data_IF_968260178247
#
_entry.id   IF_968260178247
#
_cell.length_a   1.000
_cell.length_b   1.000
_cell.length_c   1.000
_cell.angle_alpha   90.00
_cell.angle_beta   90.00
_cell.angle_gamma   90.00
#
_symmetry.space_group_name_H-M   'P 1'
#
loop_
_entity.id
_entity.type
_entity.pdbx_description
1 polymer ?
#
# COMPACT_ATOMS: atom_id res chain seq x y z
N UNK A 1 -12.99 -9.16 27.71
CA UNK A 1 -11.41 -10.26 28.40
C UNK A 1 -10.38 -9.62 28.57
N UNK A 2 -9.83 -9.99 29.96
CA UNK A 2 -8.81 -8.61 30.58
C UNK A 2 -7.66 -9.83 29.35
N UNK A 3 -6.98 -8.86 29.13
CA UNK A 3 -5.59 -8.98 28.01
C UNK A 3 -4.53 -9.99 29.55
N UNK A 4 -3.68 -10.90 28.64
CA UNK A 4 -3.48 -11.51 29.67
C UNK A 4 -2.11 -10.85 30.46
N UNK A 5 -1.52 -11.33 31.09
CA UNK A 5 -0.06 -11.00 31.69
C UNK A 5 0.44 -9.82 31.57
N UNK A 6 0.67 -8.54 32.24
CA UNK A 6 1.26 -7.12 32.10
C UNK A 6 2.63 -7.66 31.26
N UNK A 7 2.52 -6.70 29.89
CA UNK A 7 3.66 -7.23 29.04
C UNK A 7 5.30 -6.88 29.42
N UNK A 8 5.17 -5.59 30.50
CA UNK A 8 5.99 -5.41 31.35
C UNK A 8 6.48 -6.39 32.45
N UNK A 9 5.90 -7.43 32.95
CA UNK A 9 6.22 -8.87 33.87
C UNK A 9 7.02 -9.69 33.31
N UNK A 10 6.93 -9.60 31.74
CA UNK A 10 7.92 -10.73 31.15
C UNK A 10 8.75 -10.32 30.29
N UNK A 11 9.11 -8.83 30.71
CA UNK A 11 10.24 -8.14 29.88
C UNK A 11 10.06 -7.56 28.58
N UNK A 12 8.95 -7.94 27.95
CA UNK A 12 8.02 -7.28 26.85
C UNK A 12 7.81 -5.74 27.02
N UNK A 13 8.17 -5.06 26.23
CA UNK A 13 7.69 -3.27 26.37
C UNK A 13 6.39 -3.02 25.98
N UNK A 14 5.50 -2.15 26.05
CA UNK A 14 4.34 -1.76 25.61
C UNK A 14 4.50 -1.97 23.90
N UNK A 15 2.71 -2.59 23.29
CA UNK A 15 2.50 -2.55 22.23
C UNK A 15 2.96 -1.36 21.54
N UNK A 16 3.60 -1.34 20.32
CA UNK A 16 3.76 0.06 19.58
C UNK A 16 2.43 0.64 18.85
N UNK A 17 1.66 1.73 18.91
CA UNK A 17 1.21 2.27 17.98
C UNK A 17 1.20 2.41 16.67
N UNK A 18 0.79 1.80 16.58
CA UNK A 18 1.04 2.47 14.61
C UNK A 18 -0.15 2.73 14.08
N UNK A 19 -0.25 4.69 13.46
CA UNK A 19 -1.02 5.00 12.58
C UNK A 19 -1.70 4.85 11.36
N UNK A 20 -2.65 4.23 10.67
CA UNK A 20 -3.10 4.69 9.62
C UNK A 20 -3.73 5.90 9.08
N UNK A 21 -3.84 6.56 8.49
CA UNK A 21 -4.30 8.07 8.34
C UNK A 21 -3.51 9.05 7.42
N UNK A 22 -3.94 9.25 6.95
CA UNK A 22 -3.19 10.81 6.04
C UNK A 22 -3.80 12.15 5.64
N UNK A 23 -5.10 12.31 6.36
CA UNK A 23 -5.71 13.71 6.54
C UNK A 23 -4.74 14.33 7.99
N UNK A 24 -5.09 15.91 8.22
CA UNK A 24 -4.43 16.53 8.89
C UNK A 24 -4.53 16.23 10.14
N UNK A 25 -6.36 15.76 10.35
CA UNK A 25 -5.83 15.16 12.13
C UNK A 25 -5.49 14.08 12.35
N UNK A 26 -5.10 13.27 11.58
CA UNK A 26 -4.44 11.84 11.75
C UNK A 26 -3.10 12.16 11.68
N UNK A 27 -2.60 13.23 11.14
CA UNK A 27 -0.86 13.20 11.08
C UNK A 27 -0.76 14.26 12.56
N UNK A 28 -1.61 14.93 13.10
CA UNK A 28 -1.70 14.93 14.61
C UNK A 28 -1.31 14.51 15.57
N UNK A 29 -2.55 13.03 15.10
CA UNK A 29 -3.01 12.04 15.82
C UNK A 29 -1.63 11.24 16.05
N UNK A 30 -0.84 11.22 14.80
CA UNK A 30 0.36 10.42 14.74
C UNK A 30 1.41 10.46 15.36
N UNK A 31 1.52 12.14 14.94
CA UNK A 31 3.04 13.02 15.63
C UNK A 31 2.63 12.95 17.49
N UNK A 32 1.58 13.44 17.42
CA UNK A 32 1.29 13.38 19.35
C UNK A 32 1.15 11.82 20.51
N UNK A 33 0.67 10.31 19.49
CA UNK A 33 0.60 9.56 20.37
C UNK A 33 1.15 8.32 19.32
N UNK A 34 1.40 8.52 18.44
CA UNK A 34 2.05 7.12 17.39
C UNK A 34 3.23 6.63 17.77
N UNK A 35 3.63 5.24 17.78
CA UNK A 35 4.86 5.12 17.48
C UNK A 35 5.48 4.94 15.94
N UNK A 36 4.90 4.69 14.94
CA UNK A 36 4.86 4.38 14.06
C UNK A 36 3.52 5.03 13.16
N UNK A 37 3.55 5.35 12.11
CA UNK A 37 2.94 5.87 10.41
C UNK A 37 3.58 4.79 9.91
N UNK A 38 1.82 4.19 8.99
CA UNK A 38 1.55 3.16 8.06
C UNK A 38 0.36 3.91 7.21
N UNK A 39 1.29 4.79 6.56
CA UNK A 39 -0.20 5.07 5.01
C UNK A 39 -0.02 3.74 3.98
N UNK A 40 -1.21 4.00 3.57
CA UNK A 40 -1.59 2.86 2.19
C UNK A 40 -0.60 3.94 0.78
N UNK A 41 -0.79 3.02 -0.20
CA UNK A 41 -0.06 3.86 -0.98
C UNK A 41 -0.06 4.63 -1.97
N UNK A 42 -1.10 4.99 -2.27
CA UNK A 42 -1.65 6.12 -3.17
C UNK A 42 -1.48 7.57 -2.88
N UNK A 43 -0.15 7.92 -2.73
CA UNK A 43 0.86 9.12 -2.81
C UNK A 43 2.15 9.11 -3.57
N UNK A 44 2.48 10.05 -3.72
CA UNK A 44 3.96 10.45 -4.78
C UNK A 44 4.72 10.45 -3.90
N UNK A 45 5.99 10.17 -3.70
CA UNK A 45 6.91 10.69 -2.83
C UNK A 45 7.28 11.75 -2.13
N UNK A 46 6.78 12.87 -3.24
CA UNK A 46 7.09 13.85 -2.61
C UNK A 46 5.95 13.90 -1.84
N UNK A 47 4.89 13.97 -2.21
CA UNK A 47 3.06 13.97 -0.83
C UNK A 47 3.68 13.04 0.51
N UNK A 48 4.37 11.72 0.51
CA UNK A 48 4.65 10.91 1.17
C UNK A 48 5.40 11.98 2.21
N UNK A 49 6.87 12.78 2.01
CA UNK A 49 7.95 13.26 2.73
C UNK A 49 7.30 14.76 2.76
N UNK A 50 6.09 15.06 2.72
CA UNK A 50 5.52 16.49 3.18
C UNK A 50 4.89 16.15 4.30
N UNK A 51 4.07 14.76 4.44
CA UNK A 51 3.57 14.49 5.26
C UNK A 51 3.98 13.64 6.69
N UNK A 52 5.00 13.33 6.38
CA UNK A 52 6.37 12.46 7.22
C UNK A 52 6.95 14.13 7.67
N UNK A 53 7.09 15.08 6.66
CA UNK A 53 7.55 16.29 7.55
C UNK A 53 6.66 17.04 8.64
N UNK A 54 5.15 16.76 8.58
CA UNK A 54 4.05 17.17 9.48
C UNK A 54 4.13 16.37 10.45
N UNK A 55 4.72 15.20 10.53
CA UNK A 55 4.38 14.51 11.47
C UNK A 55 5.54 14.65 12.53
N UNK A 56 6.72 14.62 12.04
CA UNK A 56 8.10 15.23 12.31
C UNK A 56 7.59 16.40 13.27
N UNK A 57 7.06 17.64 12.55
CA UNK A 57 6.84 18.86 13.49
C UNK A 57 5.73 18.87 14.42
N UNK A 58 4.85 17.64 14.51
CA UNK A 58 4.12 17.85 15.21
C UNK A 58 4.67 16.65 16.65
N UNK A 59 5.50 15.74 16.22
CA UNK A 59 6.33 14.91 17.08
C UNK A 59 7.02 16.24 18.17
N UNK A 60 7.93 16.78 17.39
CA UNK A 60 8.71 17.50 18.14
C UNK A 60 7.82 18.87 18.56
N UNK A 61 6.75 18.87 18.87
CA UNK A 61 5.78 20.19 19.34
C UNK A 61 5.11 19.34 20.55
N UNK A 62 5.29 18.36 20.85
CA UNK A 62 4.62 17.47 21.83
C UNK A 62 5.84 16.82 22.35
N UNK A 63 7.15 16.91 22.29
CA UNK A 63 8.58 16.34 23.03
C UNK A 63 8.61 14.86 22.62
N UNK A 64 8.11 14.22 21.70
CA UNK A 64 8.09 13.20 21.54
C UNK A 64 9.06 12.79 20.55
N UNK A 65 9.93 11.80 20.57
CA UNK A 65 10.36 11.00 19.21
C UNK A 65 9.92 10.84 18.40
N UNK A 66 10.29 11.01 16.87
CA UNK A 66 9.85 10.68 15.26
C UNK A 66 8.96 9.23 15.07
N UNK A 67 7.78 9.25 15.07
CA UNK A 67 7.46 7.97 14.64
C UNK A 67 8.26 7.04 13.63
N UNK A 68 8.62 5.89 13.91
CA UNK A 68 8.81 5.36 12.44
C UNK A 68 8.21 5.61 11.42
N UNK A 69 8.94 5.51 9.91
CA UNK A 69 8.03 6.00 8.71
C UNK A 69 7.99 4.76 8.28
N UNK A 70 6.66 4.33 7.85
CA UNK A 70 6.83 3.08 6.84
C UNK A 70 5.79 3.51 5.73
N UNK A 71 5.44 2.62 4.57
CA UNK A 71 4.50 2.19 3.73
C UNK A 71 4.03 1.05 3.63
N UNK A 72 2.85 1.13 3.30
CA UNK A 72 1.77 -0.36 3.34
C UNK A 72 1.75 -0.49 1.57
N UNK A 73 2.42 -1.65 0.71
CA UNK A 73 2.05 -1.31 -0.39
C UNK A 73 1.63 -2.95 -0.74
N UNK A 74 1.59 -2.79 -1.92
CA UNK A 74 1.02 -4.34 -2.70
C UNK A 74 2.16 -4.49 -3.81
N UNK A 75 3.03 -5.31 -4.57
CA UNK A 75 3.81 -5.88 -5.81
C UNK A 75 3.05 -6.75 -6.67
N UNK A 76 3.43 -6.23 -7.58
CA UNK A 76 3.03 -8.00 -8.74
C UNK A 76 4.64 -8.04 -9.16
N UNK A 77 5.51 -9.22 -9.19
CA UNK A 77 6.64 -9.12 -9.73
C UNK A 77 6.26 -9.80 -11.18
N UNK A 78 6.66 -9.20 -12.37
CA UNK A 78 6.09 -10.05 -13.63
C UNK A 78 7.81 -9.18 -14.82
N UNK A 79 7.75 -9.73 -15.50
CA UNK A 79 8.86 -9.81 -17.07
C UNK A 79 8.88 -8.10 -17.27
N UNK A 80 7.70 -7.70 -17.38
CA UNK A 80 6.51 -6.68 -18.33
C UNK A 80 5.44 -5.97 -17.88
N UNK A 81 5.36 -5.21 -18.01
CA UNK A 81 3.90 -4.28 -18.06
C UNK A 81 2.61 -5.32 -18.66
N UNK A 82 2.84 -5.45 -19.96
CA UNK A 82 2.43 -6.64 -20.96
C UNK A 82 2.11 -7.78 -20.39
N UNK A 83 3.02 -8.49 -19.63
CA UNK A 83 2.65 -9.66 -18.90
C UNK A 83 1.99 -9.36 -17.43
N UNK A 84 2.09 -8.61 -17.00
CA UNK A 84 1.27 -8.17 -15.91
C UNK A 84 -0.23 -8.25 -16.06
N UNK A 85 -0.59 -7.69 -17.34
CA UNK A 85 -1.96 -7.30 -17.64
C UNK A 85 -2.49 -8.48 -18.22
N UNK A 86 -1.78 -9.66 -18.88
CA UNK A 86 -2.11 -10.93 -19.62
C UNK A 86 -2.52 -11.55 -17.76
N UNK A 87 -1.71 -11.44 -17.02
CA UNK A 87 -2.22 -11.97 -15.88
C UNK A 87 -3.22 -11.57 -15.29
N UNK A 88 -4.03 -10.34 -15.23
CA UNK A 88 -5.33 -9.90 -14.70
C UNK A 88 -6.85 -10.12 -15.61
N UNK A 89 -5.81 -10.27 -16.69
CA UNK A 89 -6.68 -11.03 -17.81
C UNK A 89 -7.59 -12.06 -17.79
N UNK A 90 -6.05 -13.20 -17.18
CA UNK A 90 -6.94 -14.80 -16.44
C UNK A 90 -7.32 -14.60 -15.63
N UNK A 91 -7.09 -13.77 -14.73
CA UNK A 91 -7.68 -13.28 -12.94
C UNK A 91 -8.37 -12.51 -12.88
N UNK A 92 -9.55 -12.15 -13.69
CA UNK A 92 -9.94 -10.46 -13.19
C UNK A 92 -10.36 -9.95 -11.96
N UNK A 93 -10.41 -11.19 -10.92
CA UNK A 93 -10.58 -10.02 -9.63
C UNK A 93 -9.78 -9.58 -9.01
N UNK A 94 -8.85 -9.97 -9.49
CA UNK A 94 -7.76 -9.23 -9.30
C UNK A 94 -8.01 -7.65 -9.71
N UNK A 95 -8.33 -7.61 -11.01
CA UNK A 95 -8.66 -5.75 -11.44
C UNK A 95 -9.64 -5.02 -10.31
N UNK A 96 -10.02 -5.98 -9.40
CA UNK A 96 -11.08 -5.17 -8.31
C UNK A 96 -10.13 -4.12 -7.29
N UNK A 97 -8.77 -4.43 -7.68
CA UNK A 97 -7.80 -3.21 -6.76
C UNK A 97 -7.63 -2.22 -7.51
N UNK A 98 -7.66 -1.96 -8.69
CA UNK A 98 -8.10 -0.14 -8.73
C UNK A 98 -9.30 0.17 -8.58
N UNK A 99 -10.87 -0.29 -7.85
CA UNK A 99 -11.43 0.09 -6.90
C UNK A 99 -10.76 0.96 -6.07
N UNK A 100 -9.49 0.57 -5.65
CA UNK A 100 -9.03 1.02 -4.57
C UNK A 100 -8.43 2.46 -4.67
N UNK A 101 -8.03 3.22 -6.13
CA UNK A 101 -8.05 4.56 -6.51
C UNK A 101 -8.52 5.30 -6.31
N UNK A 102 -8.68 6.22 -5.91
CA UNK A 102 -9.64 7.40 -5.61
C UNK A 102 -10.63 7.88 -6.99
N UNK A 103 -11.54 8.55 -6.58
CA UNK A 103 -12.52 8.68 -8.32
C UNK A 103 -11.59 9.64 -8.63
N UNK A 104 -10.57 11.04 -8.35
CA UNK A 104 -10.13 11.97 -8.85
C UNK A 104 -8.95 10.92 -9.80
N UNK A 105 -8.55 9.90 -9.24
CA UNK A 105 -7.61 9.65 -10.24
C UNK A 105 -8.34 8.89 -11.55
N UNK A 106 -9.76 8.38 -11.23
CA UNK A 106 -10.04 7.78 -12.38
C UNK A 106 -10.43 8.42 -13.45
N UNK A 107 -11.31 9.85 -12.77
CA UNK A 107 -11.09 11.07 -13.63
C UNK A 107 -9.75 11.66 -14.51
N UNK A 108 -8.72 11.78 -13.92
CA UNK A 108 -8.02 12.01 -14.81
C UNK A 108 -7.32 10.86 -15.29
N UNK A 109 -7.88 9.53 -15.99
CA UNK A 109 -7.51 8.77 -17.01
C UNK A 109 -8.74 8.90 -17.56
N UNK A 110 -9.67 9.36 -17.75
CA UNK A 110 -10.91 9.57 -18.48
C UNK A 110 -11.92 9.02 -18.02
N UNK A 111 -11.65 8.84 -16.86
CA UNK A 111 -13.02 7.06 -16.73
C UNK A 111 -13.72 7.48 -15.40
N UNK A 112 -14.62 7.13 -15.35
CA UNK A 112 -16.16 7.14 -14.12
C UNK A 112 -15.62 6.41 -13.08
N UNK A 113 -15.41 6.18 -11.85
CA UNK A 113 -15.05 5.39 -10.86
C UNK A 113 -16.46 4.92 -10.66
N UNK A 114 -16.59 3.36 -10.53
CA UNK A 114 -17.70 1.81 -10.24
C UNK A 114 -18.32 2.64 -9.30
N UNK A 115 -17.91 2.73 -8.15
CA UNK A 115 -18.44 3.22 -6.98
C UNK A 115 -19.03 5.15 -6.83
N UNK A 116 -18.82 5.68 -7.77
CA UNK A 116 -18.93 7.12 -8.28
C UNK A 116 -17.35 8.08 -7.64
N UNK A 117 -17.98 9.25 -8.43
CA UNK A 117 -16.42 10.22 -8.85
C UNK A 117 -16.25 10.90 -7.80
N UNK A 118 -16.81 10.48 -6.55
CA UNK A 118 -16.70 11.27 -5.02
C UNK A 118 -15.61 10.00 -4.28
N UNK A 119 -15.53 8.81 -4.52
CA UNK A 119 -14.77 7.84 -4.10
C UNK A 119 -13.15 8.06 -3.80
N UNK A 120 -13.57 7.53 -2.38
CA UNK A 120 -12.26 7.59 -1.75
C UNK A 120 -11.52 6.29 -1.72
N UNK A 121 -12.20 5.91 -2.51
CA UNK A 121 -10.81 4.56 -2.88
C UNK A 121 -11.07 3.27 -1.71
N UNK A 122 -9.73 2.98 -1.47
CA UNK A 122 -9.97 1.72 -0.20
C UNK A 122 -10.29 2.20 1.17
N UNK A 123 -10.62 4.16 1.39
CA UNK A 123 -11.66 4.15 2.46
C UNK A 123 -12.95 3.62 2.43
N UNK A 124 -13.67 3.92 1.20
CA UNK A 124 -14.86 3.42 0.58
C UNK A 124 -15.05 2.03 0.33
N UNK A 125 -14.38 1.33 -0.21
CA UNK A 125 -14.29 0.12 -0.69
C UNK A 125 -14.71 -0.98 0.39
N UNK A 126 -15.99 -1.34 0.82
CA UNK A 126 -16.20 -1.72 1.83
C UNK A 126 -16.51 -3.03 1.41
N UNK A 127 -15.56 -4.48 1.21
CA UNK A 127 -16.00 -5.70 0.37
C UNK A 127 -17.53 -6.29 0.74
N UNK A 128 -17.37 -6.50 2.65
CA UNK A 128 -18.33 -6.76 2.84
C UNK A 128 -19.51 -5.92 2.33
N UNK A 129 -20.06 -5.45 1.85
CA UNK A 129 -21.33 -4.35 1.40
C UNK A 129 -21.45 -4.50 0.15
N UNK A 130 -20.41 -5.39 -0.14
CA UNK A 130 -20.23 -5.87 -1.86
C UNK A 130 -20.91 -7.34 -2.30
N UNK A 131 -21.97 -7.52 -3.16
CA UNK A 131 -22.81 -8.79 -3.43
C UNK A 131 -21.10 -9.49 -4.39
N UNK A 132 -21.30 -10.81 -4.29
CA UNK A 132 -20.22 -11.21 -5.07
C UNK A 132 -20.17 -11.68 -6.42
N UNK A 133 -21.49 -11.90 -7.00
CA UNK A 133 -21.70 -11.79 -7.92
C UNK A 133 -21.74 -10.52 -8.94
N UNK A 134 -22.26 -9.25 -8.13
CA UNK A 134 -21.47 -7.99 -8.59
C UNK A 134 -20.57 -7.08 -8.71
N UNK A 135 -19.29 -8.06 -8.05
CA UNK A 135 -17.96 -7.73 -8.32
C UNK A 135 -17.23 -8.81 -9.07
N UNK A 136 -18.01 -10.47 -9.50
CA UNK A 136 -17.58 -11.24 -10.62
C UNK A 136 -18.03 -10.21 -12.04
N UNK A 137 -18.87 -9.57 -11.77
CA UNK A 137 -19.65 -8.72 -13.29
C UNK A 137 -18.25 -7.86 -12.86
N UNK A 138 -18.20 -6.80 -11.95
CA UNK A 138 -17.61 -5.52 -12.50
C UNK A 138 -15.87 -6.09 -12.21
N UNK A 139 -15.66 -6.73 -12.27
CA UNK A 139 -14.13 -6.99 -12.22
C UNK A 139 -13.41 -6.77 -13.58
N UNK A 140 -13.84 -8.06 -14.54
CA UNK A 140 -13.47 -7.75 -16.71
C UNK A 140 -13.60 -6.48 -16.77
N UNK A 141 -14.52 -5.39 -16.37
CA UNK A 141 -14.64 -4.02 -16.82
C UNK A 141 -13.92 -3.53 -16.13
N UNK A 142 -12.96 -2.99 -14.82
CA UNK A 142 -12.20 -2.28 -14.41
C UNK A 142 -10.69 -2.42 -15.29
N UNK A 143 -10.74 -1.06 -16.15
CA UNK A 143 -9.15 -1.03 -16.80
C UNK A 143 -7.78 -1.65 -16.25
N UNK A 144 -6.95 -2.11 -16.92
CA UNK A 144 -5.56 -2.56 -15.97
C UNK A 144 -4.64 -1.39 -15.69
N UNK A 145 -4.98 -0.13 -16.11
CA UNK A 145 -4.67 1.36 -15.99
C UNK A 145 -5.01 1.36 -14.38
N UNK A 146 -6.06 1.40 -14.01
CA UNK A 146 -6.52 2.06 -12.85
C UNK A 146 -5.77 0.81 -11.53
N UNK A 147 -5.59 -0.47 -11.84
CA UNK A 147 -4.76 -1.06 -11.11
C UNK A 147 -3.78 -0.94 -10.89
N UNK A 148 -2.48 -0.62 -11.76
CA UNK A 148 -1.79 0.45 -11.94
C UNK A 148 -1.45 1.13 -11.01
N UNK A 149 -2.65 2.00 -10.79
CA UNK A 149 -2.14 3.49 -10.06
C UNK A 149 -2.14 2.75 -8.62
N UNK A 150 -2.51 1.81 -8.12
CA UNK A 150 -2.24 1.46 -6.51
C UNK A 150 -1.23 0.21 -6.47
N UNK A 151 -1.04 -0.31 -7.64
CA UNK A 151 -0.03 -1.81 -7.31
C UNK A 151 1.61 -1.25 -7.81
N UNK A 152 2.74 -1.36 -7.89
CA UNK A 152 3.87 -2.04 -7.81
C UNK A 152 3.98 -2.64 -8.67
N UNK A 153 4.48 -2.74 -10.24
CA UNK A 153 4.83 -3.73 -10.73
C UNK A 153 5.85 -3.50 -11.79
N UNK A 154 7.13 -4.99 -11.80
CA UNK A 154 8.23 -5.24 -12.30
C UNK A 154 8.78 -5.88 -11.68
N UNK A 155 10.07 -6.42 -12.25
CA UNK A 155 11.00 -7.06 -11.28
C UNK A 155 11.41 -6.40 -10.39
N UNK A 156 12.71 -7.34 -9.23
CA UNK A 156 12.81 -6.75 -8.49
C UNK A 156 13.91 -5.50 -8.07
N UNK A 157 14.36 -5.37 -9.62
CA UNK A 157 15.57 -3.92 -9.81
C UNK A 157 14.38 -3.14 -10.68
N UNK A 158 13.41 -2.82 -11.18
CA UNK A 158 12.54 -1.82 -11.45
C UNK A 158 11.88 -1.12 -10.54
N UNK A 159 11.38 -2.31 -9.56
CA UNK A 159 10.72 -2.17 -8.22
C UNK A 159 11.40 -1.49 -6.66
N UNK A 160 12.78 -2.10 -7.26
CA UNK A 160 14.00 -1.47 -6.20
C UNK A 160 13.80 0.44 -6.59
N UNK A 161 13.72 0.50 -8.17
CA UNK A 161 13.92 1.85 -8.45
C UNK A 161 12.65 3.14 -8.34
N UNK A 162 11.42 2.18 -8.11
CA UNK A 162 10.25 3.12 -8.25
C UNK A 162 10.21 3.00 -6.54
N UNK A 163 10.93 2.41 -5.61
CA UNK A 163 11.35 2.68 -4.16
C UNK A 163 12.19 3.36 -3.96
N UNK A 164 12.71 3.55 -4.56
CA UNK A 164 13.80 4.77 -3.87
C UNK A 164 13.21 6.47 -3.91
N UNK A 165 12.19 6.88 -4.16
CA UNK A 165 11.58 7.97 -4.29
C UNK A 165 11.25 8.44 -2.70
N UNK A 166 10.71 7.07 -2.13
CA UNK A 166 10.22 6.93 -1.09
C UNK A 166 11.38 6.97 0.57
N UNK A 167 12.41 5.76 -0.48
CA UNK A 167 13.41 6.05 0.42
C UNK A 167 14.23 7.42 1.00
N UNK A 168 14.30 8.29 -0.27
CA UNK A 168 14.65 9.90 -0.28
C UNK A 168 13.75 10.83 0.61
N UNK A 169 12.67 10.07 0.28
CA UNK A 169 11.30 10.80 1.38
C UNK A 169 11.46 10.57 3.20
N UNK A 170 12.11 9.87 3.64
CA UNK A 170 12.52 9.19 4.60
C UNK A 170 11.58 7.77 4.88
N UNK A 171 11.19 7.47 4.11
CA UNK A 171 10.86 5.47 4.26
C UNK A 171 12.08 4.91 5.12
N UNK A 172 11.53 4.47 6.18
CA UNK A 172 12.06 3.43 6.68
C UNK A 172 12.01 2.36 6.74
N UNK A 173 10.58 1.79 6.87
CA UNK A 173 9.96 0.59 7.01
C UNK A 173 9.05 0.07 5.88
N UNK A 174 9.40 -0.69 4.73
CA UNK A 174 8.46 -1.39 3.84
C UNK A 174 7.66 -2.64 4.10
N UNK A 175 6.32 -2.38 3.80
CA UNK A 175 5.63 -3.82 4.36
C UNK A 175 4.95 -3.82 3.02
N UNK A 176 5.28 -5.29 2.46
CA UNK A 176 4.57 -5.46 1.25
C UNK A 176 4.22 -6.95 0.94
N UNK A 177 2.67 -6.74 0.49
CA UNK A 177 1.49 -7.60 -0.19
C UNK A 177 2.24 -8.32 -1.62
N UNK A 178 2.81 -8.66 -1.61
CA UNK A 178 2.92 -9.99 -2.79
C UNK A 178 1.83 -10.24 -3.34
N UNK A 179 1.50 -9.84 -4.19
CA UNK A 179 0.14 -10.87 -4.67
C UNK A 179 0.58 -11.54 -6.43
N UNK A 180 1.79 -11.60 -6.35
CA UNK A 180 2.11 -12.55 -7.49
C UNK A 180 1.43 -13.84 -7.78
N UNK A 181 1.22 -14.53 -6.49
CA UNK A 181 1.02 -16.12 -6.45
C UNK A 181 -0.71 -15.75 -6.12
N UNK A 182 -1.36 -14.63 -5.58
CA UNK A 182 -2.99 -14.48 -5.84
C UNK A 182 -2.90 -14.15 -7.66
N UNK A 183 -2.85 -13.72 -8.29
CA UNK A 183 -2.98 -13.26 -9.87
C UNK A 183 -2.63 -14.22 -10.90
N UNK A 184 -1.06 -14.71 -10.56
CA UNK A 184 -0.35 -15.36 -11.58
C UNK A 184 -0.34 -16.89 -11.12
N UNK A 185 -1.27 -17.41 -9.72
CA UNK A 185 -1.17 -18.72 -9.72
C UNK A 185 0.24 -19.32 -9.23
N UNK A 186 0.53 -20.63 -9.03
CA UNK A 186 1.50 -21.34 -8.69
C UNK A 186 3.34 -21.05 -9.68
N UNK A 187 2.47 -21.08 -11.22
CA UNK A 187 3.26 -20.92 -12.11
C UNK A 187 4.12 -19.98 -11.90
N UNK A 188 3.36 -18.67 -11.83
CA UNK A 188 4.38 -17.22 -11.42
C UNK A 188 4.85 -17.57 -10.22
N UNK A 189 4.01 -18.17 -8.98
CA UNK A 189 5.18 -18.51 -7.73
C UNK A 189 6.78 -18.49 -7.79
N UNK A 190 6.65 -20.41 -8.96
CA UNK A 190 7.47 -21.07 -9.07
C UNK A 190 8.71 -20.36 -9.94
N UNK A 191 8.24 -19.45 -10.56
CA UNK A 191 9.09 -18.73 -11.74
C UNK A 191 9.33 -17.32 -11.19
N UNK A 192 8.85 -16.56 -10.50
CA UNK A 192 9.28 -15.69 -9.78
C UNK A 192 9.78 -15.56 -8.01
N UNK A 193 9.77 -16.77 -7.63
CA UNK A 193 10.40 -17.01 -6.18
C UNK A 193 11.17 -16.36 -5.76
N UNK A 194 12.49 -16.23 -6.33
CA UNK A 194 13.52 -15.26 -6.06
C UNK A 194 13.14 -13.80 -6.06
N UNK A 195 12.28 -13.30 -6.53
CA UNK A 195 12.16 -12.10 -6.59
C UNK A 195 12.07 -10.92 -5.78
N UNK A 196 11.40 -11.64 -4.99
CA UNK A 196 11.19 -11.21 -3.13
C UNK A 196 12.31 -10.85 -2.23
N UNK A 197 13.38 -12.26 -2.75
CA UNK A 197 14.36 -11.63 -1.51
C UNK A 197 15.14 -10.99 -2.66
N UNK A 198 15.86 -10.94 -3.81
CA UNK A 198 16.03 -10.10 -4.61
C UNK A 198 15.65 -8.43 -4.37
N UNK A 199 14.35 -8.50 -4.46
CA UNK A 199 14.03 -6.66 -4.17
C UNK A 199 14.47 -6.72 -2.60
N UNK A 200 14.55 -7.48 -1.73
CA UNK A 200 14.52 -7.04 -0.31
C UNK A 200 16.31 -6.88 0.13
N UNK A 201 16.97 -7.55 -1.29
CA UNK A 201 18.59 -6.65 -0.87
C UNK A 201 18.79 -5.91 -1.36
N UNK A 202 18.11 -5.18 -3.02
CA UNK A 202 18.20 -3.93 -3.42
C UNK A 202 17.39 -2.81 -2.56
N UNK A 203 16.33 -3.06 -1.55
CA UNK A 203 16.18 -2.23 -0.88
C UNK A 203 16.99 -2.09 0.34
N UNK A 204 17.63 -2.92 1.05
CA UNK A 204 18.99 -2.63 1.69
C UNK A 204 19.89 -2.22 1.56
N UNK A 205 20.15 -1.75 0.00
CA UNK A 205 21.03 -0.70 -0.65
C UNK A 205 20.79 0.86 -0.55
N UNK A 206 19.18 0.87 -0.37
CA UNK A 206 18.64 2.59 -0.53
C UNK A 206 19.13 3.21 0.73
#
# INVERSE_FOLDING_TARGET
GRMGLPLEAEGRGKPAIWVAGHGPRMLKITGQYGDGWIPAWWMSPEEYGQKLSTIVDYANSFGRPTPEASLLTFVLFSESIDKAEEMFEKEPLGKLFGLFAMGDIWESNGLEHPLGNDSKGFIDVIIHDLNADDLRDLAPTIPFEMVKEVLFVGNAQELGQQFEGYAKAGLEHLIIGNLTGVVGGMDEILARGMELPQLMSVLKEL
#
